data_IF_370554265133
#
_entry.id   IF_370554265133
#
_cell.length_a   1.000
_cell.length_b   1.000
_cell.length_c   1.000
_cell.angle_alpha   90.00
_cell.angle_beta   90.00
_cell.angle_gamma   90.00
#
_symmetry.space_group_name_H-M   'P 1'
#
loop_
_entity.id
_entity.type
_entity.pdbx_description
1 polymer ?
#
# COMPACT_ATOMS: atom_id res chain seq x y z
N UNK A 1 43.82 -48.62 -9.09
CA UNK A 1 43.43 -47.65 -9.98
C UNK A 1 42.19 -46.89 -10.63
N UNK A 2 41.19 -47.80 -9.62
CA UNK A 2 39.96 -47.37 -9.98
C UNK A 2 39.24 -46.39 -9.34
N UNK A 3 39.81 -46.11 -8.16
CA UNK A 3 39.30 -45.66 -7.52
C UNK A 3 39.61 -43.57 -7.34
N UNK A 4 40.37 -43.44 -7.77
CA UNK A 4 41.46 -42.19 -8.22
C UNK A 4 40.51 -42.11 -9.50
N UNK A 5 40.40 -42.33 -9.99
CA UNK A 5 39.53 -41.99 -11.52
C UNK A 5 38.03 -41.57 -10.74
N UNK A 6 37.75 -41.89 -10.38
CA UNK A 6 36.40 -41.89 -9.39
C UNK A 6 36.10 -40.88 -8.85
N UNK A 7 37.31 -40.62 -7.81
CA UNK A 7 37.27 -39.60 -7.02
C UNK A 7 37.71 -38.12 -7.98
N UNK A 8 38.84 -38.26 -8.62
CA UNK A 8 38.79 -36.90 -9.64
C UNK A 8 37.44 -36.78 -10.56
N UNK A 9 36.19 -37.49 -11.16
CA UNK A 9 35.58 -37.68 -11.31
C UNK A 9 34.19 -36.58 -10.81
N UNK A 10 34.42 -37.10 -9.73
CA UNK A 10 33.29 -36.71 -8.68
C UNK A 10 33.42 -34.87 -8.64
N UNK A 11 35.06 -35.21 -7.53
CA UNK A 11 35.58 -33.72 -7.76
C UNK A 11 35.72 -32.44 -9.12
N UNK A 12 35.30 -32.96 -10.66
CA UNK A 12 35.09 -32.42 -11.28
C UNK A 12 33.25 -31.91 -11.66
N UNK A 13 32.56 -33.27 -11.35
CA UNK A 13 31.38 -32.46 -11.61
C UNK A 13 30.56 -31.53 -10.36
N UNK A 14 31.17 -31.94 -8.87
CA UNK A 14 30.94 -30.60 -7.83
C UNK A 14 31.58 -29.25 -8.63
N UNK A 15 33.14 -29.12 -8.63
CA UNK A 15 33.39 -28.04 -9.42
C UNK A 15 32.57 -26.93 -10.40
N UNK A 16 32.10 -28.31 -11.72
CA UNK A 16 31.38 -28.02 -13.00
C UNK A 16 30.09 -27.70 -12.22
N UNK A 17 29.06 -28.34 -11.39
CA UNK A 17 27.90 -27.94 -10.20
C UNK A 17 28.09 -26.05 -9.73
N UNK A 18 29.16 -26.43 -9.22
CA UNK A 18 29.64 -24.60 -8.23
C UNK A 18 29.92 -24.02 -9.54
N UNK A 19 30.06 -23.69 -10.41
CA UNK A 19 30.67 -22.84 -11.49
C UNK A 19 29.27 -22.56 -12.28
N UNK A 20 28.40 -23.28 -12.56
CA UNK A 20 27.45 -23.03 -13.18
C UNK A 20 25.85 -22.78 -12.34
N UNK A 21 26.03 -22.60 -11.08
CA UNK A 21 25.42 -22.34 -10.07
C UNK A 21 25.79 -21.20 -9.59
N UNK A 22 27.34 -20.39 -9.58
CA UNK A 22 27.98 -19.22 -9.57
C UNK A 22 27.54 -18.35 -10.79
N UNK A 23 27.59 -18.82 -11.99
CA UNK A 23 27.22 -18.24 -13.67
C UNK A 23 25.71 -17.81 -13.61
N UNK A 24 24.78 -18.75 -12.70
CA UNK A 24 23.53 -18.61 -12.83
C UNK A 24 23.05 -17.69 -11.94
N UNK A 25 23.48 -17.37 -10.73
CA UNK A 25 23.32 -16.36 -9.69
C UNK A 25 23.45 -15.24 -10.20
N UNK A 26 25.01 -15.26 -10.78
CA UNK A 26 25.58 -14.12 -11.94
C UNK A 26 24.73 -13.13 -13.04
N UNK A 27 23.91 -14.39 -13.96
CA UNK A 27 23.07 -13.73 -14.73
C UNK A 27 22.01 -13.88 -14.46
N UNK A 28 21.65 -14.25 -13.48
CA UNK A 28 19.96 -13.74 -12.69
C UNK A 28 20.08 -12.02 -11.89
N UNK A 29 21.37 -11.87 -11.58
CA UNK A 29 22.04 -11.21 -10.54
C UNK A 29 21.94 -10.03 -11.56
N UNK A 30 22.59 -9.99 -12.89
CA UNK A 30 23.26 -9.15 -14.08
C UNK A 30 21.57 -9.15 -14.76
N UNK A 31 20.90 -9.64 -15.21
CA UNK A 31 19.51 -9.67 -15.70
C UNK A 31 18.57 -8.66 -14.62
N UNK A 32 19.10 -8.70 -13.44
CA UNK A 32 18.08 -7.87 -12.72
C UNK A 32 18.98 -6.57 -12.44
N UNK A 33 20.39 -6.25 -13.16
CA UNK A 33 20.88 -5.10 -12.87
C UNK A 33 20.78 -4.40 -14.09
N UNK A 34 20.36 -4.76 -15.35
CA UNK A 34 20.48 -3.82 -16.19
C UNK A 34 18.92 -3.31 -16.42
N UNK A 35 18.01 -2.50 -15.51
CA UNK A 35 17.06 -1.89 -15.72
C UNK A 35 18.13 -0.67 -15.91
N UNK A 36 18.41 -0.31 -16.29
CA UNK A 36 18.59 1.74 -16.51
C UNK A 36 17.40 2.04 -16.14
N UNK A 37 17.02 2.94 -14.94
CA UNK A 37 15.48 3.41 -15.05
C UNK A 37 15.97 4.97 -15.44
N UNK A 38 15.21 5.18 -17.06
CA UNK A 38 15.14 6.50 -17.48
C UNK A 38 14.40 7.34 -16.27
N UNK A 39 15.03 8.29 -14.99
CA UNK A 39 14.90 8.58 -14.55
C UNK A 39 14.42 10.18 -15.25
N UNK A 40 12.97 10.55 -16.16
CA UNK A 40 12.47 11.63 -16.42
C UNK A 40 12.53 12.21 -15.40
N UNK A 41 13.41 13.72 -14.95
CA UNK A 41 12.99 13.86 -13.86
C UNK A 41 11.31 14.69 -13.18
N UNK A 42 10.68 14.39 -12.44
CA UNK A 42 9.53 14.99 -12.12
C UNK A 42 10.24 16.44 -11.99
N UNK A 43 9.30 17.00 -13.13
CA UNK A 43 9.55 18.78 -13.21
C UNK A 43 8.76 19.34 -12.40
N UNK A 44 10.44 19.98 -11.32
CA UNK A 44 10.44 20.65 -10.17
C UNK A 44 8.89 21.43 -10.05
N UNK A 45 8.16 22.28 -10.91
CA UNK A 45 7.18 22.99 -10.95
C UNK A 45 6.51 22.51 -12.29
N UNK A 46 5.34 21.29 -12.19
CA UNK A 46 4.14 21.27 -13.10
C UNK A 46 3.09 22.23 -11.90
N UNK A 47 2.57 23.26 -12.83
CA UNK A 47 0.98 23.81 -12.52
C UNK A 47 0.23 22.39 -12.04
N UNK A 48 -0.16 22.84 -10.75
CA UNK A 48 -1.02 21.72 -10.56
C UNK A 48 -2.33 21.28 -11.04
N UNK A 49 -2.91 22.33 -11.85
CA UNK A 49 -4.14 22.49 -13.19
C UNK A 49 -3.65 21.13 -13.85
N UNK A 50 -2.74 20.40 -14.13
CA UNK A 50 -2.59 19.66 -15.30
C UNK A 50 -2.31 18.41 -14.98
N UNK A 51 -0.90 18.21 -13.56
CA UNK A 51 -1.15 16.83 -13.88
C UNK A 51 -1.76 15.91 -13.28
N UNK A 52 -2.27 15.16 -14.93
CA UNK A 52 -3.10 13.90 -14.76
C UNK A 52 -1.99 12.93 -14.95
N UNK A 53 -1.17 12.76 -15.35
CA UNK A 53 0.04 11.66 -15.71
C UNK A 53 1.10 12.16 -14.91
N UNK A 54 1.59 10.19 -14.30
CA UNK A 54 3.14 10.34 -14.16
C UNK A 54 4.47 10.36 -14.84
N UNK A 55 5.58 10.78 -15.01
CA UNK A 55 6.39 10.19 -15.61
C UNK A 55 6.20 8.88 -16.14
N UNK A 56 6.14 8.30 -15.49
CA UNK A 56 6.02 6.58 -15.48
C UNK A 56 4.82 6.38 -16.29
N UNK A 57 3.91 6.99 -16.81
CA UNK A 57 2.67 7.10 -17.49
C UNK A 57 1.32 6.25 -16.85
N UNK A 58 1.53 6.46 -15.44
CA UNK A 58 0.45 6.27 -14.49
C UNK A 58 -0.50 7.31 -14.30
N UNK A 59 -1.94 6.99 -14.72
CA UNK A 59 -3.04 8.10 -13.90
C UNK A 59 -2.83 8.78 -12.81
N UNK A 60 -2.98 9.73 -12.66
CA UNK A 60 -3.29 10.79 -11.13
C UNK A 60 -4.94 10.86 -11.08
N UNK A 61 -5.65 9.67 -10.42
CA UNK A 61 -7.07 10.26 -10.43
C UNK A 61 -7.53 11.61 -9.23
N UNK A 62 -8.19 12.14 -10.04
CA UNK A 62 -9.05 13.18 -9.60
C UNK A 62 -10.07 14.00 -10.07
N UNK A 63 -11.02 14.61 -9.49
CA UNK A 63 -12.39 14.59 -10.07
C UNK A 63 -12.16 15.14 -11.44
N UNK A 64 -13.03 14.87 -12.04
CA UNK A 64 -13.03 15.07 -14.05
C UNK A 64 -11.95 14.75 -14.51
N UNK A 65 -11.42 13.55 -14.11
CA UNK A 65 -9.91 12.88 -14.68
C UNK A 65 -10.32 11.63 -15.54
N UNK A 66 -11.41 11.14 -15.08
CA UNK A 66 -12.29 9.68 -15.27
C UNK A 66 -13.89 10.36 -15.72
N UNK A 67 -14.33 9.09 -16.29
CA UNK A 67 -15.66 9.15 -16.98
C UNK A 67 -16.43 7.65 -16.23
N UNK A 68 -17.09 8.62 -14.85
CA UNK A 68 -17.29 7.17 -14.31
C UNK A 68 -18.42 5.96 -14.65
N UNK A 69 -19.52 6.27 -15.11
CA UNK A 69 -20.41 5.56 -16.02
C UNK A 69 -19.87 4.79 -17.51
N UNK A 70 -18.79 5.41 -17.88
CA UNK A 70 -17.91 4.31 -18.89
C UNK A 70 -16.92 3.13 -18.08
N UNK A 71 -16.17 3.93 -17.34
CA UNK A 71 -15.57 2.58 -15.97
C UNK A 71 -16.91 2.03 -15.60
N UNK A 72 -18.44 2.56 -15.13
CA UNK A 72 -18.55 1.63 -14.56
C UNK A 72 -19.24 0.20 -15.66
N UNK A 73 -19.21 0.31 -16.97
CA UNK A 73 -19.75 -0.34 -18.13
C UNK A 73 -18.62 -1.11 -18.52
N UNK A 74 -17.25 -0.98 -18.06
CA UNK A 74 -16.37 -1.98 -18.11
C UNK A 74 -16.37 -3.05 -17.24
N UNK A 75 -15.85 -2.14 -16.05
CA UNK A 75 -15.85 -2.92 -14.80
C UNK A 75 -16.99 -3.53 -14.02
N UNK A 76 -18.30 -3.67 -14.68
CA UNK A 76 -19.33 -4.44 -14.00
C UNK A 76 -19.82 -5.22 -14.72
N UNK A 77 -19.41 -5.97 -15.58
CA UNK A 77 -19.30 -7.49 -16.43
C UNK A 77 -18.76 -7.78 -15.88
N UNK A 78 -17.76 -7.49 -15.30
CA UNK A 78 -16.31 -8.55 -14.73
C UNK A 78 -16.93 -8.99 -13.92
N UNK A 79 -17.64 -8.97 -13.06
CA UNK A 79 -18.45 -9.10 -11.84
C UNK A 79 -17.10 -9.09 -10.48
N UNK A 80 -16.24 -8.26 -10.40
CA UNK A 80 -15.20 -8.12 -9.59
C UNK A 80 -15.97 -8.18 -8.10
N UNK A 81 -14.77 -8.68 -6.99
CA UNK A 81 -15.15 -8.50 -5.63
C UNK A 81 -14.05 -7.48 -5.16
N UNK A 82 -14.10 -6.70 -4.77
CA UNK A 82 -13.07 -5.64 -3.70
C UNK A 82 -13.11 -6.16 -2.38
N UNK A 83 -12.18 -6.44 -2.03
CA UNK A 83 -11.20 -6.41 -0.65
C UNK A 83 -11.30 -5.25 -0.42
N UNK A 84 -11.49 -4.92 1.09
CA UNK A 84 -11.74 -3.53 1.85
C UNK A 84 -10.79 -3.97 3.40
N UNK A 85 -9.56 -3.50 3.88
CA UNK A 85 -8.91 -4.27 4.91
C UNK A 85 -8.46 -2.86 5.88
N UNK A 86 -9.49 -2.84 6.87
CA UNK A 86 -8.99 -1.71 8.03
C UNK A 86 -8.40 -2.20 9.81
N UNK A 87 -7.25 -2.02 10.45
CA UNK A 87 -7.18 -1.82 11.20
C UNK A 87 -7.44 -1.28 12.48
N UNK A 88 -8.33 -1.83 13.45
CA UNK A 88 -9.17 -0.98 14.51
C UNK A 88 -8.36 -2.03 15.71
N UNK A 89 -6.95 -1.74 16.41
CA UNK A 89 -6.74 -1.75 17.41
C UNK A 89 -6.77 -1.29 18.91
N UNK A 90 -7.13 -1.41 19.72
CA UNK A 90 -7.17 -0.79 20.89
C UNK A 90 -8.41 0.22 20.66
N UNK A 91 -8.11 1.31 21.09
CA UNK A 91 -9.26 2.59 20.66
C UNK A 91 -10.22 3.26 19.73
N UNK A 92 -8.85 2.03 18.62
CA UNK A 92 -9.71 2.12 17.44
C UNK A 92 -10.60 1.55 16.96
N UNK A 93 -10.77 0.78 17.71
CA UNK A 93 -12.49 0.02 17.45
C UNK A 93 -13.62 1.12 17.69
N UNK A 94 -13.82 2.43 17.88
CA UNK A 94 -14.80 3.29 17.92
C UNK A 94 -15.14 3.80 16.76
N UNK A 95 -13.87 3.59 16.00
CA UNK A 95 -14.11 3.76 14.33
C UNK A 95 -14.86 2.77 13.40
N UNK A 96 -14.75 2.19 13.74
CA UNK A 96 -15.38 1.03 13.01
C UNK A 96 -16.63 1.03 12.46
N UNK A 97 -17.41 1.71 13.07
CA UNK A 97 -18.81 2.00 13.07
C UNK A 97 -18.94 3.26 12.17
N UNK A 98 -18.79 4.16 11.87
CA UNK A 98 -19.11 5.18 11.14
C UNK A 98 -17.70 4.65 9.58
N UNK A 99 -16.27 4.47 10.28
CA UNK A 99 -16.38 3.98 8.88
C UNK A 99 -16.65 2.85 7.61
N UNK A 100 -17.58 1.66 8.55
CA UNK A 100 -18.24 0.80 7.65
C UNK A 100 -19.41 1.28 7.11
N UNK A 101 -20.19 2.24 7.97
CA UNK A 101 -21.43 3.07 7.41
C UNK A 101 -20.97 3.59 6.22
N UNK A 102 -19.88 4.66 6.15
CA UNK A 102 -19.57 5.42 5.51
C UNK A 102 -19.30 4.40 4.17
N UNK A 103 -18.47 3.52 4.22
CA UNK A 103 -18.11 2.91 3.10
C UNK A 103 -19.43 2.08 2.36
N UNK A 104 -20.63 2.03 3.30
CA UNK A 104 -21.96 1.00 2.33
C UNK A 104 -22.34 2.27 1.84
N UNK A 105 -22.06 3.88 2.02
CA UNK A 105 -22.48 5.00 1.28
C UNK A 105 -21.97 4.94 0.35
N UNK A 106 -20.92 4.96 0.16
CA UNK A 106 -20.09 4.89 -0.86
C UNK A 106 -18.64 4.27 -1.59
N UNK A 107 -18.68 3.76 -1.03
CA UNK A 107 -17.17 2.76 -1.24
C UNK A 107 -17.95 1.30 -2.25
N UNK A 108 -16.84 1.47 -3.91
CA UNK A 108 -17.50 0.45 -4.93
C UNK A 108 -18.94 0.21 -4.95
N UNK A 109 -19.97 0.62 -4.94
CA UNK A 109 -21.52 0.40 -4.89
C UNK A 109 -21.69 -0.37 -5.88
N UNK A 110 -22.28 -0.95 -6.46
CA UNK A 110 -23.01 -1.97 -7.01
C UNK A 110 -21.79 -2.70 -7.67
N UNK A 111 -21.03 -2.84 -6.54
CA UNK A 111 -20.18 -3.95 -6.73
C UNK A 111 -19.95 -5.14 -5.35
N UNK A 112 -19.02 -6.42 -5.83
CA UNK A 112 -19.45 -7.21 -4.60
C UNK A 112 -18.05 -6.81 -3.56
N UNK A 113 -18.37 -6.57 -2.26
CA UNK A 113 -17.40 -6.16 -1.60
C UNK A 113 -16.88 -7.34 -0.21
N UNK A 114 -16.04 -6.90 0.40
CA UNK A 114 -15.28 -7.84 1.32
C UNK A 114 -14.52 -7.07 1.97
N UNK A 115 -15.13 -6.96 3.25
CA UNK A 115 -14.94 -5.91 4.51
C UNK A 115 -13.86 -6.90 5.06
N UNK A 116 -12.37 -6.83 5.80
CA UNK A 116 -11.97 -6.88 6.75
C UNK A 116 -11.33 -6.00 7.61
N UNK A 117 -11.66 -6.63 8.88
CA UNK A 117 -11.45 -5.64 9.67
C UNK A 117 -10.69 -6.33 11.12
N UNK A 118 -9.43 -6.10 10.78
CA UNK A 118 -8.53 -6.78 11.45
C UNK A 118 -8.48 -5.91 13.39
N UNK A 119 -8.58 -6.79 14.12
CA UNK A 119 -8.83 -6.16 15.58
C UNK A 119 -8.11 -7.29 16.68
N UNK A 120 -7.87 -6.80 17.45
CA UNK A 120 -7.52 -7.62 19.09
C UNK A 120 -9.11 -7.72 20.00
N UNK A 121 -9.86 -7.11 19.67
CA UNK A 121 -10.87 -7.46 20.37
C UNK A 121 -12.11 -7.70 18.97
N UNK A 122 -12.70 -9.27 18.69
CA UNK A 122 -13.29 -9.26 18.05
C UNK A 122 -14.99 -8.71 18.31
N UNK A 123 -15.22 -9.01 19.82
CA UNK A 123 -16.88 -8.10 20.16
C UNK A 123 -17.17 -7.17 20.30
N UNK A 124 -15.84 -6.05 20.24
CA UNK A 124 -16.01 -4.48 19.99
C UNK A 124 -16.53 -4.52 18.46
N UNK A 125 -16.66 -5.17 17.49
CA UNK A 125 -16.79 -4.83 16.23
C UNK A 125 -18.63 -5.03 16.38
N UNK A 126 -18.86 -3.52 15.91
CA UNK A 126 -20.07 -3.49 15.77
C UNK A 126 -20.74 -4.25 14.10
N UNK A 127 -22.27 -4.78 14.54
CA UNK A 127 -22.73 -4.92 13.71
C UNK A 127 -23.90 -3.88 12.50
N UNK A 128 -22.90 -3.86 11.29
CA UNK A 128 -23.66 -2.99 10.29
C UNK A 128 -24.41 -3.70 9.03
N UNK A 129 -25.04 -3.06 9.03
CA UNK A 129 -26.06 -3.58 7.92
C UNK A 129 -25.33 -3.62 6.84
N UNK A 130 -25.29 -4.90 5.63
CA UNK A 130 -24.84 -4.57 4.27
C UNK A 130 -25.28 -4.67 3.15
N UNK A 131 -25.14 -4.28 2.25
CA UNK A 131 -25.84 -4.07 0.98
C UNK A 131 -25.49 -5.45 0.29
N UNK A 132 -26.73 -5.96 -0.41
CA UNK A 132 -26.65 -7.23 -0.97
C UNK A 132 -25.02 -7.40 -1.78
N UNK A 133 -24.14 -8.34 -1.49
CA UNK A 133 -23.09 -9.06 -2.54
C UNK A 133 -21.76 -8.28 -1.43
N UNK A 134 -22.20 -7.77 -0.56
CA UNK A 134 -21.13 -7.66 0.56
C UNK A 134 -21.37 -8.04 1.83
N UNK A 135 -20.24 -8.40 2.61
CA UNK A 135 -19.88 -9.23 3.51
C UNK A 135 -18.76 -8.96 4.07
N UNK A 136 -19.19 -8.99 5.75
CA UNK A 136 -17.68 -8.33 6.95
C UNK A 136 -17.19 -10.02 7.16
N UNK A 137 -15.60 -10.12 7.72
CA UNK A 137 -15.21 -10.78 8.35
C UNK A 137 -14.16 -10.03 9.00
N UNK A 138 -14.25 -10.60 10.45
CA UNK A 138 -13.29 -10.00 11.86
C UNK A 138 -11.96 -11.08 11.61
N UNK A 139 -10.98 -10.18 11.67
CA UNK A 139 -9.33 -11.23 11.77
C UNK A 139 -8.82 -10.76 12.84
N UNK A 140 -8.80 -12.00 14.08
CA UNK A 140 -7.95 -11.58 15.30
C UNK A 140 -6.78 -11.19 15.21
N UNK A 141 -5.95 -10.01 15.73
CA UNK A 141 -4.67 -9.99 16.01
C UNK A 141 -4.38 -9.47 17.06
N UNK A 142 -3.32 -9.12 17.52
CA UNK A 142 -2.69 -9.11 18.80
C UNK A 142 -2.89 -7.90 19.53
N UNK A 143 -3.22 -7.42 21.21
CA UNK A 143 -3.31 -6.48 21.74
C UNK A 143 -2.56 -5.50 21.65
N UNK A 144 -3.25 -4.16 22.31
CA UNK A 144 -2.10 -2.93 22.28
C UNK A 144 -0.83 -2.80 22.46
N UNK A 145 -0.91 -3.78 23.70
CA UNK A 145 0.41 -4.05 24.15
C UNK A 145 1.53 -5.18 23.47
N UNK A 146 1.48 -5.49 22.55
CA UNK A 146 1.86 -6.91 21.86
C UNK A 146 1.95 -6.02 20.16
N UNK A 147 1.33 -4.66 20.40
CA UNK A 147 0.83 -4.25 18.87
C UNK A 147 1.69 -2.72 18.51
N UNK A 148 1.85 -1.99 19.89
CA UNK A 148 2.84 -1.04 20.23
C UNK A 148 3.74 -1.21 19.74
N UNK A 149 4.91 -2.84 19.36
CA UNK A 149 5.96 -3.01 18.34
C UNK A 149 5.00 -3.18 17.04
N UNK A 150 4.00 -2.87 16.79
CA UNK A 150 3.33 -3.21 15.56
C UNK A 150 2.70 -2.61 14.90
N UNK A 151 2.83 -1.23 14.67
CA UNK A 151 2.64 -0.42 13.27
C UNK A 151 3.37 -0.99 12.17
N UNK A 152 4.52 -2.19 12.73
CA UNK A 152 5.49 -2.78 11.79
C UNK A 152 5.16 -4.39 11.41
N UNK A 153 3.87 -4.59 12.00
CA UNK A 153 2.81 -5.72 11.52
C UNK A 153 1.87 -5.54 10.29
N UNK A 154 1.19 -4.47 10.64
CA UNK A 154 -0.01 -4.39 9.37
C UNK A 154 0.30 -5.06 7.99
N UNK A 155 1.29 -4.38 8.06
CA UNK A 155 2.23 -5.08 6.63
C UNK A 155 2.24 -6.57 6.41
N UNK A 156 2.79 -6.92 7.47
CA UNK A 156 2.79 -8.65 7.77
C UNK A 156 1.16 -9.23 7.67
N UNK A 157 0.70 -8.52 8.79
CA UNK A 157 -0.65 -9.14 8.83
C UNK A 157 -1.93 -9.20 7.77
N UNK A 158 -1.75 -7.91 6.69
CA UNK A 158 -2.23 -7.81 5.23
C UNK A 158 -1.81 -9.10 4.53
N UNK A 159 0.00 -9.29 4.61
CA UNK A 159 0.21 -9.96 3.96
C UNK A 159 0.28 -12.04 4.48
N UNK A 160 0.29 -11.93 5.46
CA UNK A 160 -0.48 -13.37 5.62
C UNK A 160 -1.95 -13.51 5.37
N UNK A 161 -2.67 -12.54 5.67
CA UNK A 161 -4.29 -12.94 5.61
C UNK A 161 -4.51 -13.51 4.29
N UNK A 162 -3.25 -12.39 3.19
CA UNK A 162 -3.71 -12.68 1.74
C UNK A 162 -3.28 -13.81 1.76
N UNK A 163 -2.29 -14.75 1.96
CA UNK A 163 -1.46 -15.67 1.72
C UNK A 163 -2.89 -16.97 1.79
N UNK A 164 -3.34 -16.75 3.14
CA UNK A 164 -4.04 -17.80 3.54
C UNK A 164 -5.49 -17.83 3.03
N UNK A 165 -6.20 -16.31 3.06
CA UNK A 165 -7.58 -16.10 2.92
C UNK A 165 -7.81 -15.46 1.49
N UNK A 166 -7.16 -14.22 1.25
CA UNK A 166 -8.14 -13.15 0.66
C UNK A 166 -7.55 -13.58 -1.34
N UNK A 167 -6.86 -13.82 -1.13
CA UNK A 167 -6.08 -14.31 -2.91
C UNK A 167 -7.34 -15.07 -3.53
N UNK A 168 -8.17 -16.16 -2.48
CA UNK A 168 -9.50 -16.69 -3.39
C UNK A 168 -10.69 -16.07 -3.22
N UNK A 169 -10.70 -14.34 -2.34
CA UNK A 169 -11.66 -14.46 -2.03
C UNK A 169 -12.21 -12.88 -2.74
N UNK A 170 -10.93 -12.21 -3.08
CA UNK A 170 -11.26 -10.60 -3.70
C UNK A 170 -10.42 -10.90 -4.93
N UNK A 171 -10.80 -9.91 -5.49
CA UNK A 171 -9.94 -9.66 -7.20
C UNK A 171 -8.49 -8.42 -7.15
N UNK A 172 -9.22 -7.58 -6.45
CA UNK A 172 -8.45 -5.95 -5.63
C UNK A 172 -8.92 -6.03 -4.46
N UNK A 173 -7.82 -5.70 -3.43
CA UNK A 173 -7.32 -5.13 -1.68
C UNK A 173 -7.36 -3.84 -2.04
N UNK A 174 -7.69 -3.00 -1.18
CA UNK A 174 -7.66 -1.85 -0.51
C UNK A 174 -7.14 -1.97 0.74
N UNK A 175 -6.52 -1.11 1.20
CA UNK A 175 -5.83 -0.92 2.97
C UNK A 175 -5.96 0.33 3.14
N UNK A 176 -6.52 0.82 4.14
CA UNK A 176 -6.96 2.32 4.34
C UNK A 176 -7.35 1.91 6.50
N UNK A 177 -6.69 3.45 6.43
CA UNK A 177 -7.10 3.48 8.16
C UNK A 177 -8.08 3.86 8.02
N UNK A 178 -8.67 2.64 9.54
CA UNK A 178 -10.32 2.85 10.03
C UNK A 178 -10.55 4.42 11.16
N UNK A 179 -9.57 5.28 10.86
CA UNK A 179 -10.13 6.62 11.62
C UNK A 179 -10.41 7.42 10.99
N UNK A 180 -10.97 6.91 9.17
CA UNK A 180 -11.30 7.90 8.16
C UNK A 180 -12.84 7.40 7.99
N UNK A 181 -12.97 8.68 6.85
CA UNK A 181 -14.70 8.29 7.09
C UNK A 181 -14.79 8.45 5.40
N UNK A 182 -15.66 7.46 4.28
CA UNK A 182 -16.35 8.04 3.54
C UNK A 182 -17.13 9.05 3.09
N UNK A 183 -16.50 10.20 2.25
CA UNK A 183 -17.54 11.46 1.87
C UNK A 183 -18.35 11.41 0.74
N UNK A 184 -17.61 10.79 -0.07
CA UNK A 184 -18.37 10.98 -1.26
C UNK A 184 -17.72 9.56 -2.26
N UNK A 185 -18.82 9.75 -3.87
CA UNK A 185 -18.29 7.95 -4.16
C UNK A 185 -16.31 7.84 -4.48
N UNK A 186 -16.68 6.14 -4.13
CA UNK A 186 -15.05 5.68 -4.46
C UNK A 186 -14.95 4.55 -5.42
N UNK A 187 -14.84 4.38 -6.45
CA UNK A 187 -15.19 3.80 -7.40
C UNK A 187 -14.02 2.94 -8.30
N UNK A 188 -14.71 2.43 -8.96
CA UNK A 188 -13.64 1.47 -10.05
C UNK A 188 -12.47 2.35 -10.81
N UNK A 189 -12.88 3.89 -10.63
CA UNK A 189 -11.58 4.78 -11.26
C UNK A 189 -10.38 4.54 -10.16
N UNK A 190 -10.25 3.83 -9.36
CA UNK A 190 -9.59 3.73 -8.59
C UNK A 190 -8.55 2.48 -8.49
N UNK A 191 -8.87 1.42 -9.75
CA UNK A 191 -8.69 -0.10 -9.97
C UNK A 191 -7.08 0.55 -10.10
N UNK A 192 -6.26 -0.53 -10.03
CA UNK A 192 -5.02 -0.36 -10.80
C UNK A 192 -4.13 -1.59 -10.26
N UNK A 193 -2.71 -2.38 -10.94
CA UNK A 193 -2.29 -3.40 -10.15
C UNK A 193 -1.67 -2.81 -9.01
N UNK A 194 -0.77 -1.71 -9.02
CA UNK A 194 -0.83 -0.92 -7.39
C UNK A 194 -1.22 0.63 -7.48
N UNK A 195 -1.54 0.78 -6.36
CA UNK A 195 -1.90 2.20 -5.89
C UNK A 195 -1.65 3.01 -5.08
N UNK A 196 -1.33 3.72 -4.96
CA UNK A 196 -0.77 4.93 -4.19
C UNK A 196 -2.09 6.30 -4.16
N UNK A 197 -2.09 6.79 -2.76
CA UNK A 197 -2.96 8.19 -2.45
C UNK A 197 -1.47 9.13 -2.15
N UNK A 198 -1.54 10.19 -2.70
CA UNK A 198 -0.59 11.06 -2.49
C UNK A 198 -0.86 11.72 -1.15
N UNK A 199 0.15 12.39 0.00
CA UNK A 199 -0.60 12.10 0.64
C UNK A 199 -0.72 14.03 1.08
N UNK A 200 -1.92 14.56 1.93
CA UNK A 200 -2.12 15.66 1.88
C UNK A 200 -1.39 16.81 2.05
N UNK A 201 -0.38 16.78 3.14
CA UNK A 201 0.77 17.61 3.71
C UNK A 201 2.41 17.88 2.51
N UNK A 202 2.01 17.26 1.85
CA UNK A 202 3.34 17.19 0.72
C UNK A 202 2.97 17.08 -0.99
N UNK A 203 1.49 17.00 -0.84
CA UNK A 203 1.33 17.40 -2.57
C UNK A 203 1.50 18.58 -3.30
N UNK A 204 1.49 19.78 -2.47
CA UNK A 204 2.38 21.24 -2.90
C UNK A 204 3.46 21.00 -2.24
N UNK A 205 4.63 20.40 -1.88
CA UNK A 205 5.56 20.48 -1.10
C UNK A 205 6.72 20.37 -2.00
N UNK A 206 7.38 21.06 -2.05
CA UNK A 206 8.52 20.69 -2.98
C UNK A 206 9.38 19.06 -2.32
N UNK A 207 9.91 18.42 -3.41
CA UNK A 207 10.80 17.21 -3.10
C UNK A 207 11.52 17.09 -2.43
N UNK A 208 12.35 17.67 -2.36
CA UNK A 208 13.40 17.93 -0.97
C UNK A 208 12.78 18.27 0.39
N UNK A 209 11.82 18.37 0.42
CA UNK A 209 10.88 18.67 1.68
C UNK A 209 10.43 17.65 2.51
N UNK A 210 10.12 16.46 1.51
CA UNK A 210 9.85 15.17 1.91
C UNK A 210 10.21 14.30 3.14
N UNK A 211 9.55 14.06 3.82
CA UNK A 211 9.75 13.58 5.26
C UNK A 211 10.01 12.24 4.70
N UNK A 212 11.16 11.83 3.65
CA UNK A 212 11.25 10.22 3.72
C UNK A 212 12.56 10.32 4.89
N UNK A 213 12.90 8.23 5.03
CA UNK A 213 14.10 8.48 5.31
C UNK A 213 15.32 8.63 5.09
N UNK A 214 16.37 9.36 5.43
CA UNK A 214 17.64 10.43 4.79
C UNK A 214 18.20 9.90 5.20
N UNK A 215 18.84 8.64 6.88
CA UNK A 215 19.74 7.65 6.89
C UNK A 215 19.75 6.83 6.38
N UNK A 216 21.21 6.43 5.34
CA UNK A 216 21.77 5.65 4.77
C UNK A 216 21.87 4.08 5.45
N UNK A 217 21.86 4.10 6.38
CA UNK A 217 21.37 2.81 7.26
C UNK A 217 20.17 2.20 7.46
N UNK A 218 19.17 2.98 7.03
CA UNK A 218 17.72 2.27 6.90
C UNK A 218 18.07 1.77 5.29
N UNK A 219 16.52 0.77 5.64
CA UNK A 219 16.65 0.62 4.09
C UNK A 219 15.27 1.32 3.51
N UNK A 220 14.91 1.71 4.45
CA UNK A 220 13.66 2.97 4.09
C UNK A 220 14.23 4.35 3.25
N UNK A 221 15.76 4.35 3.22
CA UNK A 221 16.37 5.51 2.71
C UNK A 221 16.05 6.07 1.53
N UNK A 222 16.07 7.46 1.20
CA UNK A 222 15.93 8.09 0.29
C UNK A 222 17.13 8.84 0.23
N UNK A 223 17.32 9.01 -1.06
CA UNK A 223 18.56 10.02 -1.28
C UNK A 223 17.63 11.29 -1.59
N UNK A 224 18.46 12.31 -1.48
CA UNK A 224 17.74 14.35 -2.00
C UNK A 224 17.08 14.40 -3.05
N UNK A 225 18.05 13.73 -4.28
CA UNK A 225 17.48 13.97 -5.23
C UNK A 225 16.45 12.47 -6.27
N UNK A 226 15.77 11.49 -5.16
CA UNK A 226 15.10 10.69 -5.24
C UNK A 226 13.63 11.51 -4.86
N UNK A 227 12.52 10.43 -5.70
CA UNK A 227 11.45 10.74 -4.79
C UNK A 227 10.66 11.09 -6.21
N UNK A 228 9.49 10.88 -6.25
CA UNK A 228 8.08 11.28 -6.67
C UNK A 228 6.86 11.93 -6.37
N UNK A 229 6.72 11.58 -5.30
CA UNK A 229 5.30 11.82 -4.28
C UNK A 229 5.64 11.08 -3.02
N UNK A 230 5.45 12.19 -2.25
CA UNK A 230 5.19 11.88 -0.64
C UNK A 230 3.96 10.77 -0.97
N UNK A 231 3.61 9.73 -0.23
CA UNK A 231 2.62 9.18 -0.32
C UNK A 231 2.15 8.77 1.06
N UNK A 232 0.76 8.67 1.24
CA UNK A 232 0.43 8.56 2.77
C UNK A 232 -0.22 7.15 2.51
N UNK A 233 0.77 6.58 4.12
CA UNK A 233 0.22 5.46 4.37
C UNK A 233 -1.19 4.47 4.86
N UNK A 234 -2.16 5.56 5.03
CA UNK A 234 -3.44 5.26 5.36
C UNK A 234 -4.18 4.86 4.02
N UNK A 235 -3.56 5.03 2.87
CA UNK A 235 -4.53 4.28 1.40
C UNK A 235 -3.20 3.85 0.47
N UNK A 236 -3.66 2.42 0.09
CA UNK A 236 -2.71 1.78 -0.64
C UNK A 236 -3.41 0.46 -1.23
N UNK A 237 -3.52 0.02 -2.20
CA UNK A 237 -4.52 -1.20 -2.86
C UNK A 237 -3.69 -1.89 -3.66
N UNK A 238 -4.72 -2.31 -4.93
CA UNK A 238 -4.39 -2.53 -6.19
C UNK A 238 -4.69 -4.13 -6.22
N UNK A 239 -4.09 -4.99 -7.66
CA UNK A 239 -4.21 -6.29 -7.20
C UNK A 239 -4.38 -7.04 -6.51
N UNK A 240 -4.89 -8.33 -5.97
CA UNK A 240 -4.32 -8.96 -4.54
C UNK A 240 -2.66 -9.76 -4.30
N UNK A 241 -2.34 -9.86 -5.84
CA UNK A 241 -0.92 -10.71 -5.69
C UNK A 241 -0.29 -9.81 -5.76
N UNK A 242 -0.39 -8.55 -6.46
CA UNK A 242 0.45 -7.22 -5.96
C UNK A 242 0.62 -6.63 -4.71
N UNK A 243 -0.82 -5.99 -4.22
CA UNK A 243 -0.44 -6.00 -2.90
C UNK A 243 -0.01 -6.90 -1.96
N UNK A 244 -0.22 -8.18 -1.93
CA UNK A 244 0.72 -9.59 -1.46
C UNK A 244 2.44 -9.19 -1.63
N UNK A 245 2.78 -9.05 -2.82
CA UNK A 245 4.33 -9.02 -2.78
C UNK A 245 4.84 -7.60 -2.32
N UNK A 246 4.17 -6.19 -2.14
CA UNK A 246 4.40 -5.05 -1.85
C UNK A 246 4.16 -5.14 -0.45
N UNK A 247 2.94 -5.55 0.25
CA UNK A 247 3.36 -5.73 1.92
C UNK A 247 4.28 -6.56 2.27
N UNK A 248 4.89 -7.49 1.65
CA UNK A 248 5.30 -8.60 2.14
C UNK A 248 7.43 -7.97 1.86
N UNK A 249 7.31 -6.78 0.86
CA UNK A 249 8.74 -6.19 0.67
C UNK A 249 8.80 -5.22 2.01
N UNK A 250 7.68 -4.38 1.72
CA UNK A 250 7.90 -3.44 2.96
C UNK A 250 7.81 -4.14 4.35
N UNK A 251 7.23 -5.16 4.73
CA UNK A 251 7.76 -5.73 6.48
C UNK A 251 9.38 -6.26 6.34
N UNK A 252 9.77 -7.28 5.22
CA UNK A 252 10.67 -7.48 4.79
C UNK A 252 12.41 -6.42 5.01
N UNK A 253 11.73 -5.17 4.46
CA UNK A 253 12.51 -4.28 5.21
C UNK A 253 12.36 -3.56 6.48
N UNK A 254 11.53 -3.56 7.18
CA UNK A 254 10.85 -3.02 8.31
C UNK A 254 11.87 -4.16 9.39
N UNK A 255 11.66 -5.53 8.95
CA UNK A 255 12.50 -6.97 9.66
C UNK A 255 14.03 -6.40 9.62
N UNK A 256 14.79 -6.12 8.77
CA UNK A 256 15.81 -5.79 8.55
C UNK A 256 16.31 -4.64 9.36
N UNK A 257 15.72 -3.44 9.09
CA UNK A 257 16.07 -2.12 10.23
C UNK A 257 15.80 -2.54 11.92
N UNK A 258 14.55 -3.11 12.14
CA UNK A 258 14.51 -3.75 13.35
C UNK A 258 15.45 -4.38 14.12
N UNK A 259 16.37 -5.89 12.76
CA UNK A 259 17.33 -6.65 12.84
C UNK A 259 18.76 -5.96 13.54
N UNK A 260 19.15 -4.29 12.88
CA UNK A 260 20.07 -3.46 12.57
C UNK A 260 19.75 -2.70 13.42
N UNK A 261 18.91 -3.00 14.60
CA UNK A 261 18.37 -1.40 15.67
C UNK A 261 18.17 -0.45 15.27
N UNK A 262 17.70 -0.02 13.78
CA UNK A 262 16.92 1.44 13.33
C UNK A 262 15.29 0.81 13.20
N UNK A 263 15.15 1.95 13.47
CA UNK A 263 13.44 2.72 13.27
C UNK A 263 13.47 3.70 12.31
N UNK A 264 12.78 3.59 11.03
CA UNK A 264 12.84 4.62 9.84
C UNK A 264 11.96 5.86 10.91
N UNK A 265 12.39 7.15 10.19
CA UNK A 265 11.83 8.41 10.56
C UNK A 265 9.84 8.00 10.80
N UNK A 266 9.30 7.75 9.63
CA UNK A 266 8.01 7.67 9.76
C UNK A 266 7.69 6.55 9.85
N UNK A 267 8.52 5.54 10.45
CA UNK A 267 8.14 4.17 10.24
C UNK A 267 7.85 3.22 9.46
N UNK A 268 6.87 2.67 9.22
CA UNK A 268 6.29 1.85 8.21
C UNK A 268 6.13 3.28 6.94
N UNK A 269 5.53 3.98 7.15
CA UNK A 269 5.30 4.79 5.99
C UNK A 269 6.59 5.31 5.23
N UNK A 270 7.69 5.18 6.14
CA UNK A 270 9.42 5.40 5.16
C UNK A 270 9.26 4.06 4.42
N UNK A 271 9.26 3.07 5.07
CA UNK A 271 9.00 1.71 3.80
C UNK A 271 8.15 1.67 2.81
N UNK A 272 6.97 2.09 2.70
CA UNK A 272 5.99 1.95 1.85
C UNK A 272 6.33 3.10 1.14
N UNK A 273 6.68 4.32 1.09
CA UNK A 273 7.75 5.46 -0.01
C UNK A 273 8.73 4.63 -0.47
N UNK A 274 9.91 3.95 0.29
CA UNK A 274 10.69 3.23 -0.27
C UNK A 274 10.52 2.56 -1.31
N UNK A 275 9.40 1.62 -1.23
CA UNK A 275 8.90 0.76 -1.94
C UNK A 275 8.32 1.14 -3.21
N UNK A 276 7.55 2.47 -3.00
CA UNK A 276 6.93 3.14 -4.58
C UNK A 276 7.85 3.14 -4.99
N UNK A 277 9.21 3.59 -4.83
CA UNK A 277 10.49 4.12 -5.72
C UNK A 277 10.76 3.08 -6.72
N UNK A 278 11.09 1.92 -5.87
CA UNK A 278 11.27 0.86 -6.90
C UNK A 278 10.13 -0.46 -7.58
N UNK A 279 8.96 0.03 -7.04
CA UNK A 279 7.52 -0.74 -7.66
C UNK A 279 6.68 0.53 -8.03
N UNK A 280 6.62 1.00 -9.20
CA UNK A 280 5.92 2.39 -9.41
C UNK A 280 4.45 2.05 -9.70
N UNK A 281 3.61 2.19 -8.92
CA UNK A 281 2.35 2.07 -8.81
C UNK A 281 1.55 2.77 -10.47
N UNK A 282 0.66 2.06 -10.46
CA UNK A 282 -0.03 1.99 -11.99
C UNK A 282 -0.84 2.87 -11.90
N UNK A 283 -1.28 3.33 -10.57
CA UNK A 283 -2.34 4.49 -10.73
C UNK A 283 -1.93 5.32 -9.01
N UNK A 284 -2.27 6.59 -9.64
CA UNK A 284 -2.36 7.42 -8.21
C UNK A 284 -3.21 7.98 -7.95
N UNK A 285 -3.96 7.97 -6.71
CA UNK A 285 -4.54 9.05 -6.21
C UNK A 285 -4.87 10.44 -5.27
N UNK A 286 -4.89 11.34 -6.00
CA UNK A 286 -4.80 12.49 -5.93
C UNK A 286 -5.16 12.48 -4.08
N UNK A 287 -5.08 13.78 -3.50
CA UNK A 287 -5.40 14.34 -2.28
C UNK A 287 -6.95 14.12 -1.63
N UNK A 288 -7.47 14.23 -2.89
CA UNK A 288 -9.08 13.74 -2.59
C UNK A 288 -9.48 12.60 -2.30
N UNK A 289 -8.82 11.53 -1.99
CA UNK A 289 -8.85 10.28 -1.78
C UNK A 289 -7.84 9.85 -0.30
N UNK A 290 -7.60 10.70 -0.05
CA UNK A 290 -6.73 11.13 1.69
C UNK A 290 -6.42 12.49 1.62
N UNK A 291 -7.44 12.74 2.50
CA UNK A 291 -7.95 14.80 3.28
C UNK A 291 -7.68 14.18 4.50
N UNK A 292 -6.96 15.47 5.34
CA UNK A 292 -6.94 15.39 7.27
C UNK A 292 -8.44 16.74 7.24
N UNK A 293 -9.63 16.55 6.96
CA UNK A 293 -10.59 16.97 7.71
C UNK A 293 -10.01 18.20 8.41
N UNK A 294 -9.70 18.87 9.47
CA UNK A 294 -9.16 19.67 9.87
C UNK A 294 -8.94 20.67 8.99
N UNK A 295 -8.15 20.56 7.83
CA UNK A 295 -7.87 21.36 6.90
C UNK A 295 -8.68 22.43 5.89
N UNK A 296 -8.79 23.48 5.46
CA UNK A 296 -9.46 23.89 4.55
C UNK A 296 -9.18 23.01 3.08
N UNK A 297 -10.60 22.98 2.25
CA UNK A 297 -10.18 22.26 1.04
C UNK A 297 -10.20 23.11 0.29
N UNK A 298 -8.74 23.15 -0.39
CA UNK A 298 -7.88 24.07 -1.29
C UNK A 298 -8.37 23.86 -2.90
N UNK A 299 -9.00 24.59 -3.35
CA UNK A 299 -9.58 25.33 -4.57
C UNK A 299 -9.19 23.96 -5.67
N UNK A 300 -8.10 23.50 -5.54
CA UNK A 300 -7.59 22.78 -6.66
C UNK A 300 -7.84 21.02 -6.55
N UNK A 301 -8.65 20.67 -4.98
CA UNK A 301 -9.19 19.53 -4.86
C UNK A 301 -10.70 20.00 -5.23
N UNK A 302 -11.71 19.42 -5.92
CA UNK A 302 -12.86 19.78 -6.34
C UNK A 302 -13.41 18.79 -4.88
N UNK A 303 -13.32 17.57 -5.18
CA UNK A 303 -13.93 16.28 -4.08
C UNK A 303 -13.58 15.77 -3.15
N UNK A 304 -13.61 16.24 -2.09
CA UNK A 304 -13.01 15.09 -1.11
C UNK A 304 -13.56 13.95 -1.13
N UNK A 305 -13.27 12.37 -0.86
CA UNK A 305 -13.53 11.52 -1.02
C UNK A 305 -13.44 10.40 0.34
N UNK A 306 -12.26 10.85 0.98
CA UNK A 306 -11.99 10.24 2.00
C UNK A 306 -11.55 10.68 3.36
N UNK A 307 -11.56 11.40 4.25
CA UNK A 307 -11.23 12.26 5.32
C UNK A 307 -11.35 11.96 6.60
N UNK A 308 -9.84 12.46 7.38
CA UNK A 308 -9.75 12.01 8.69
C UNK A 308 -11.23 12.20 9.65
N UNK A 309 -11.82 11.28 10.66
CA UNK A 309 -12.58 11.90 11.67
C UNK A 309 -12.21 12.41 12.65
N UNK A 310 -12.73 13.48 13.36
CA UNK A 310 -12.42 14.16 14.08
C UNK A 310 -11.58 13.09 15.49
N UNK A 311 -11.01 13.51 15.45
CA UNK A 311 -9.94 12.61 16.36
C UNK A 311 -8.94 14.23 17.58
N UNK A 312 -9.31 13.61 19.01
CA UNK A 312 -8.55 13.85 20.20
C UNK A 312 -7.14 13.01 19.73
N UNK A 313 -6.56 13.54 18.68
CA UNK A 313 -4.84 12.40 18.92
C UNK A 313 -4.01 12.02 20.30
N UNK A 314 -3.78 12.77 21.13
CA UNK A 314 -3.54 12.89 22.67
C UNK A 314 -4.36 11.93 23.55
N UNK A 315 -5.54 11.20 23.00
CA UNK A 315 -6.27 10.28 24.03
C UNK A 315 -6.38 8.87 23.09
N UNK A 316 -5.63 9.09 21.92
CA UNK A 316 -5.90 7.38 21.50
C UNK A 316 -4.68 6.75 21.64
N UNK A 317 -3.50 7.74 21.63
CA UNK A 317 -2.40 6.85 21.56
C UNK A 317 -1.57 6.84 23.29
N UNK A 318 -2.92 6.88 24.21
CA UNK A 318 -2.48 6.96 25.27
C UNK A 318 -3.44 5.59 26.00
#
# INVERSE_FOLDING_TARGET
>A
MHCLRLALGLGFCLLLGITLCSLWMYVENWLLVSYIPYYLPCPEILPTELLTLTPWLAPIVSEGTFNAELLRHIYQPLNLTIGLTAFAVGKYTRFVQHFLESAELFFMQGYRVHYYIFTHDPQAIPQVPLGPGRRLSVIPVPGPSQWEEASMRRMEAISVHIAKRAHREVDYLFCLDVDMAFRNPWGPETLGDLVAAIHPDYFTVPRHQFPYERRPVSTAFVADGEGDFYYGRAVFGGRVARVYEFTRGCHMGILADKANGIMAACQEESHLNRRFLSHKPSKVLSPEYLWDDRKPQPPSLKLIRFSTLNKDTARLRS
#
